data_IF_862083921378
#
_entry.id   IF_862083921378
#
_cell.length_a   1.000
_cell.length_b   1.000
_cell.length_c   1.000
_cell.angle_alpha   90.00
_cell.angle_beta   90.00
_cell.angle_gamma   90.00
#
_symmetry.space_group_name_H-M   'P 1'
#
loop_
_entity.id
_entity.type
_entity.pdbx_description
1 polymer ?
#
# COMPACT_ATOMS: atom_id res chain seq x y z
N UNK A 1 21.25 -31.48 4.35
CA UNK A 1 21.05 -30.97 5.86
C UNK A 1 20.72 -29.74 6.47
N UNK A 2 20.76 -28.80 5.75
CA UNK A 2 21.06 -26.76 6.07
C UNK A 2 19.44 -26.77 6.02
N UNK A 3 18.50 -26.80 5.45
CA UNK A 3 17.26 -26.79 5.17
C UNK A 3 16.47 -25.77 6.40
N UNK A 4 16.73 -27.07 7.44
CA UNK A 4 15.87 -26.34 9.00
C UNK A 4 16.41 -24.99 9.53
N UNK A 5 17.45 -25.16 9.26
CA UNK A 5 18.58 -23.85 9.96
C UNK A 5 17.73 -22.32 9.23
N UNK A 6 18.63 -22.76 7.50
CA UNK A 6 18.32 -21.79 6.79
C UNK A 6 16.45 -21.38 7.16
N UNK A 7 15.17 -22.05 7.07
CA UNK A 7 13.89 -22.13 7.62
C UNK A 7 13.72 -21.55 8.70
N UNK A 8 13.85 -21.99 9.94
CA UNK A 8 14.55 -21.28 11.38
C UNK A 8 14.81 -19.62 11.24
N UNK A 9 16.70 -18.99 10.74
CA UNK A 9 16.98 -17.73 10.60
C UNK A 9 15.80 -17.28 10.15
N UNK A 10 15.02 -17.30 8.32
CA UNK A 10 14.05 -16.44 7.45
C UNK A 10 13.06 -16.37 8.26
N UNK A 11 12.33 -17.48 8.83
CA UNK A 11 11.16 -17.17 10.27
C UNK A 11 11.65 -16.13 11.21
N UNK A 12 12.50 -16.31 11.83
CA UNK A 12 13.13 -15.11 12.76
C UNK A 12 13.13 -13.81 11.98
N UNK A 13 13.72 -13.90 10.64
CA UNK A 13 14.24 -11.97 10.43
C UNK A 13 12.71 -12.13 10.00
N UNK A 14 11.46 -12.28 9.46
CA UNK A 14 10.17 -12.66 9.25
C UNK A 14 9.19 -11.77 10.14
N UNK A 15 9.47 -12.60 11.34
CA UNK A 15 9.01 -11.99 12.89
C UNK A 15 9.44 -10.66 12.79
N UNK A 16 10.41 -10.49 13.00
CA UNK A 16 11.11 -9.18 13.45
C UNK A 16 11.25 -8.07 12.41
N UNK A 17 11.15 -8.62 11.07
CA UNK A 17 11.00 -7.65 9.89
C UNK A 17 9.47 -6.59 10.39
N UNK A 18 8.64 -8.02 10.53
CA UNK A 18 7.12 -7.90 10.71
C UNK A 18 6.82 -6.73 11.75
N UNK A 19 7.47 -6.75 12.94
CA UNK A 19 7.95 -6.03 14.18
C UNK A 19 8.27 -4.52 13.62
N UNK A 20 9.15 -4.47 13.01
CA UNK A 20 10.13 -3.44 12.16
C UNK A 20 9.25 -2.58 11.23
N UNK A 21 8.45 -2.85 10.53
CA UNK A 21 7.23 -2.50 9.37
C UNK A 21 6.18 -2.04 10.49
N UNK A 22 5.85 -2.46 11.58
CA UNK A 22 4.80 -2.51 12.04
C UNK A 22 5.26 -1.29 12.89
N UNK A 23 6.22 -0.93 13.83
CA UNK A 23 6.60 -0.13 14.56
C UNK A 23 6.90 1.79 13.78
N UNK A 24 7.61 1.04 12.23
CA UNK A 24 7.37 2.04 11.31
C UNK A 24 6.08 3.07 11.27
N UNK A 25 5.38 1.91 10.65
CA UNK A 25 4.50 2.43 10.40
C UNK A 25 3.72 2.92 11.30
N UNK A 26 3.60 2.72 12.83
CA UNK A 26 2.94 3.71 13.79
C UNK A 26 3.94 4.93 14.19
N UNK A 27 5.09 5.36 13.63
CA UNK A 27 5.47 6.60 13.24
C UNK A 27 5.25 7.51 12.01
N UNK A 28 4.98 6.99 11.24
CA UNK A 28 4.99 7.61 10.30
C UNK A 28 3.40 8.09 9.71
N UNK A 29 2.33 7.45 10.54
CA UNK A 29 1.10 7.71 10.96
C UNK A 29 1.05 8.80 11.80
N UNK A 30 1.56 8.76 13.13
CA UNK A 30 1.70 9.48 14.24
C UNK A 30 2.50 10.59 13.83
N UNK A 31 3.39 11.08 12.97
CA UNK A 31 3.91 12.14 12.31
C UNK A 31 3.00 12.53 11.64
N UNK A 32 2.09 11.80 10.52
CA UNK A 32 1.58 12.22 9.24
C UNK A 32 0.05 13.11 9.67
N UNK A 33 -0.31 12.70 11.02
CA UNK A 33 -1.57 13.27 11.74
C UNK A 33 -1.33 14.66 12.18
N UNK A 34 0.31 14.30 13.27
CA UNK A 34 0.62 15.72 13.49
C UNK A 34 0.92 17.00 12.45
N UNK A 35 1.63 16.82 11.49
CA UNK A 35 1.25 17.85 10.60
C UNK A 35 0.26 17.62 9.72
N UNK A 36 -0.61 17.14 9.63
CA UNK A 36 -1.83 17.54 9.07
C UNK A 36 -2.62 18.14 9.82
N UNK A 37 -2.38 17.90 11.30
CA UNK A 37 -3.11 19.13 11.91
C UNK A 37 -2.42 20.46 12.18
N UNK A 38 -1.28 20.65 11.71
CA UNK A 38 -0.78 21.58 11.91
C UNK A 38 -0.74 22.37 10.66
N UNK A 39 -1.06 21.50 9.65
CA UNK A 39 -1.18 22.53 8.12
C UNK A 39 -3.17 22.61 7.59
N UNK A 40 -3.82 22.37 8.84
CA UNK A 40 -4.98 22.34 9.03
C UNK A 40 -5.59 21.49 7.63
N UNK A 41 -4.69 20.29 7.23
CA UNK A 41 -5.54 19.77 6.21
C UNK A 41 -7.01 19.20 6.33
N UNK A 42 -8.09 18.97 5.43
CA UNK A 42 -8.94 18.27 5.78
C UNK A 42 -9.16 16.85 6.51
N UNK A 43 -9.92 16.81 7.32
CA UNK A 43 -10.22 15.26 7.68
C UNK A 43 -10.43 14.42 6.83
N UNK A 44 -11.43 14.46 5.87
CA UNK A 44 -11.56 14.21 4.53
C UNK A 44 -10.01 13.50 3.80
N UNK A 45 -9.37 14.75 3.93
CA UNK A 45 -7.77 14.60 2.69
C UNK A 45 -6.93 13.46 3.70
N UNK A 46 -7.05 14.13 4.89
CA UNK A 46 -6.46 13.60 5.85
C UNK A 46 -6.15 12.01 5.96
N UNK A 47 -7.40 11.74 6.17
CA UNK A 47 -7.92 9.74 5.80
C UNK A 47 -7.58 9.46 4.36
N UNK A 48 -8.22 9.51 3.72
CA UNK A 48 -8.25 9.40 2.05
C UNK A 48 -6.87 9.56 1.61
N UNK A 49 -6.19 10.45 2.25
CA UNK A 49 -4.56 11.07 1.09
C UNK A 49 -3.91 10.57 1.76
N UNK A 50 -3.42 10.97 3.24
CA UNK A 50 -2.49 11.25 4.04
C UNK A 50 -1.97 9.27 4.88
N UNK A 51 -2.75 9.11 5.50
CA UNK A 51 -3.09 8.22 5.86
C UNK A 51 -3.07 6.73 4.69
N UNK A 52 -3.84 6.87 3.97
CA UNK A 52 -3.57 6.12 2.61
C UNK A 52 -2.24 6.10 1.95
N UNK A 53 -1.84 6.73 1.87
CA UNK A 53 -0.28 7.21 1.27
C UNK A 53 0.59 6.27 2.29
N UNK A 54 0.33 7.12 3.38
CA UNK A 54 1.07 6.08 4.86
C UNK A 54 1.00 4.99 5.08
N UNK A 55 0.07 3.99 5.04
CA UNK A 55 -0.40 2.91 5.49
C UNK A 55 0.11 2.23 4.28
N UNK A 56 -0.25 2.42 3.29
CA UNK A 56 -0.02 1.88 1.54
C UNK A 56 1.77 1.94 1.47
N UNK A 57 2.73 2.34 2.27
CA UNK A 57 4.48 2.66 2.16
C UNK A 57 4.67 1.28 2.04
N UNK A 58 4.24 0.49 3.20
CA UNK A 58 5.63 -0.88 3.37
C UNK A 58 4.84 -1.59 1.70
N UNK A 59 3.59 -1.33 1.27
CA UNK A 59 3.38 -2.36 0.08
C UNK A 59 4.24 -1.83 -1.15
N UNK A 60 3.91 -0.38 -1.43
CA UNK A 60 4.74 0.45 -2.38
C UNK A 60 6.06 -0.20 -2.47
N UNK A 61 7.04 -0.28 -1.48
CA UNK A 61 8.12 -0.38 -1.17
C UNK A 61 8.21 -1.94 -1.39
N UNK A 62 7.30 -2.82 -1.33
CA UNK A 62 7.72 -4.26 -1.17
C UNK A 62 7.56 -4.52 -3.51
N UNK A 63 6.88 -4.14 -3.59
CA UNK A 63 6.42 -3.39 -4.97
C UNK A 63 7.68 -3.32 -5.79
N UNK A 64 8.42 -1.59 -5.49
CA UNK A 64 9.51 -1.93 -5.41
C UNK A 64 10.84 -2.23 -5.77
N UNK A 65 10.89 -2.87 -4.25
CA UNK A 65 12.48 -3.18 -3.93
C UNK A 65 12.33 -4.73 -4.56
N UNK A 66 11.46 -5.35 -4.71
CA UNK A 66 10.80 -6.78 -5.32
C UNK A 66 11.93 -6.74 -6.93
N UNK A 67 10.76 -5.59 -7.54
CA UNK A 67 11.09 -5.74 -9.28
C UNK A 67 12.23 -5.25 -8.97
N UNK A 68 12.57 -3.91 -8.44
CA UNK A 68 14.10 -3.19 -8.83
C UNK A 68 15.23 -3.21 -8.25
N UNK A 69 15.56 -3.96 -7.44
CA UNK A 69 16.62 -4.81 -6.64
C UNK A 69 16.59 -6.52 -6.55
N UNK A 70 15.34 -6.76 -6.86
CA UNK A 70 15.68 -8.80 -6.63
C UNK A 70 15.19 -9.05 -8.11
N UNK A 71 14.72 -8.07 -8.82
CA UNK A 71 14.05 -8.58 -10.03
C UNK A 71 13.05 -9.74 -10.48
N UNK A 72 12.01 -9.55 -9.50
CA UNK A 72 11.11 -10.50 -9.23
C UNK A 72 10.07 -9.44 -8.69
N UNK A 73 8.93 -9.28 -10.33
CA UNK A 73 8.22 -8.76 -10.34
C UNK A 73 7.15 -8.69 -10.14
N UNK A 74 6.59 -10.54 -10.86
CA UNK A 74 5.88 -11.38 -10.44
C UNK A 74 5.28 -11.42 -8.60
N UNK A 75 6.13 -11.04 -7.42
CA UNK A 75 6.72 -11.17 -6.07
C UNK A 75 5.89 -9.68 -5.69
N UNK A 76 6.32 -8.34 -6.67
CA UNK A 76 5.79 -7.54 -5.98
C UNK A 76 4.42 -7.26 -5.96
N UNK A 77 3.68 -7.96 -7.74
CA UNK A 77 2.88 -7.59 -8.27
C UNK A 77 1.94 -8.66 -7.59
N UNK A 78 2.12 -9.73 -6.66
CA UNK A 78 0.99 -10.51 -5.73
C UNK A 78 1.00 -10.26 -4.65
N UNK A 79 1.92 -9.71 -4.14
CA UNK A 79 2.02 -8.47 -2.91
C UNK A 79 0.89 -7.71 -2.73
N UNK A 80 0.81 -6.51 -3.90
CA UNK A 80 -0.09 -5.46 -3.96
C UNK A 80 -1.40 -5.99 -4.35
N UNK A 81 -1.45 -7.13 -4.90
CA UNK A 81 -3.19 -8.13 -5.14
C UNK A 81 -3.60 -8.35 -4.01
N UNK A 82 -2.37 -9.02 -2.95
CA UNK A 82 -2.88 -9.43 -2.00
C UNK A 82 -3.35 -9.14 -0.76
N UNK A 83 -2.31 -7.80 -0.40
CA UNK A 83 -2.94 -6.91 0.58
C UNK A 83 -3.86 -6.38 0.05
N UNK A 84 -4.09 -5.78 -1.27
CA UNK A 84 -5.76 -5.38 -1.62
C UNK A 84 -6.87 -6.58 -1.08
N UNK A 85 -6.60 -7.14 -1.83
CA UNK A 85 -7.69 -8.50 -1.20
C UNK A 85 -8.04 -8.42 0.76
N UNK A 86 -6.88 -8.41 0.77
CA UNK A 86 -6.82 -8.54 2.79
C UNK A 86 -7.45 -7.37 3.10
N UNK A 87 -6.74 -6.55 2.81
CA UNK A 87 -7.76 -4.81 3.26
C UNK A 87 -9.34 -5.03 2.72
N UNK A 88 -9.77 -5.25 2.05
CA UNK A 88 -10.85 -4.99 1.47
C UNK A 88 -12.27 -6.66 2.45
N UNK A 89 -11.13 -7.62 2.37
CA UNK A 89 -12.71 -9.02 2.71
C UNK A 89 -11.73 -9.02 4.18
N UNK A 90 -10.31 -9.26 4.52
CA UNK A 90 -10.01 -9.71 6.36
C UNK A 90 -10.34 -8.64 7.47
N UNK A 91 -9.65 -7.61 6.66
CA UNK A 91 -9.88 -6.31 7.58
C UNK A 91 -11.55 -6.08 8.13
N UNK A 92 -12.13 -5.54 7.17
CA UNK A 92 -13.80 -5.03 7.89
C UNK A 92 -14.23 -6.46 7.90
N UNK A 93 -14.29 -7.93 7.97
CA UNK A 93 -14.50 -9.09 8.07
C UNK A 93 -14.52 -9.35 10.10
N UNK A 94 -12.86 -8.76 10.18
CA UNK A 94 -12.07 -8.73 11.47
C UNK A 94 -12.96 -7.95 12.31
N UNK A 95 -13.16 -6.42 11.98
CA UNK A 95 -13.31 -5.02 12.43
C UNK A 95 -14.97 -5.58 12.81
N UNK A 96 -16.02 -6.07 11.77
CA UNK A 96 -17.33 -6.52 12.47
C UNK A 96 -17.65 -7.79 13.22
N UNK A 97 -16.66 -8.72 12.98
CA UNK A 97 -16.71 -9.76 14.02
C UNK A 97 -16.71 -9.54 15.42
N UNK A 98 -15.34 -8.49 15.44
CA UNK A 98 -14.60 -8.15 16.84
C UNK A 98 -14.84 -6.97 17.35
N UNK A 99 -15.91 -5.94 16.54
CA UNK A 99 -16.47 -4.86 16.80
C UNK A 99 -17.81 -5.01 17.39
N UNK A 100 -18.20 -3.83 18.24
CA UNK A 100 -19.41 -4.01 19.00
C UNK A 100 -19.98 -2.19 18.98
N UNK A 101 -19.41 -1.70 17.78
CA UNK A 101 -19.92 -0.73 17.47
C UNK A 101 -20.50 -0.46 16.18
N UNK A 102 -21.67 0.21 15.87
CA UNK A 102 -22.66 0.90 15.01
C UNK A 102 -21.92 1.62 13.89
N UNK A 103 -22.07 1.15 12.48
CA UNK A 103 -21.31 1.78 11.25
C UNK A 103 -22.16 3.08 11.40
N UNK A 104 -21.75 3.94 11.67
CA UNK A 104 -22.68 5.24 11.38
C UNK A 104 -21.68 5.86 9.54
N UNK A 105 -22.40 5.52 8.58
CA UNK A 105 -21.56 6.22 7.12
C UNK A 105 -22.96 7.15 6.89
N UNK A 106 -21.99 7.80 6.00
CA UNK A 106 -22.97 8.93 5.14
C UNK A 106 -23.03 8.48 4.31
N UNK A 107 -24.17 8.46 3.10
CA UNK A 107 -24.44 7.96 1.49
C UNK A 107 -22.84 8.31 1.07
N UNK A 108 -22.66 9.19 0.84
CA UNK A 108 -21.80 9.79 0.07
C UNK A 108 -20.14 9.14 0.40
N UNK A 109 -20.16 8.75 1.55
CA UNK A 109 -18.52 7.87 1.91
C UNK A 109 -19.17 6.63 1.08
N UNK A 110 -19.91 5.49 1.39
CA UNK A 110 -20.66 4.38 1.09
C UNK A 110 -19.92 4.14 -0.62
N UNK A 111 -20.77 5.07 -1.45
CA UNK A 111 -21.38 5.04 -2.83
C UNK A 111 -19.88 6.19 -4.05
N UNK A 112 -19.42 6.87 -2.94
CA UNK A 112 -18.25 7.50 -4.09
C UNK A 112 -17.18 7.12 -4.06
N UNK A 113 -16.60 6.86 -2.28
CA UNK A 113 -15.54 6.00 -2.64
C UNK A 113 -15.38 4.52 -3.25
N UNK A 114 -16.41 3.84 -2.61
CA UNK A 114 -16.52 2.57 -3.19
C UNK A 114 -16.75 2.30 -4.63
N UNK A 115 -17.25 3.51 -5.47
CA UNK A 115 -17.57 3.53 -6.67
C UNK A 115 -16.12 3.85 -7.44
N UNK A 116 -15.21 4.43 -6.55
CA UNK A 116 -14.04 5.08 -6.95
C UNK A 116 -13.20 3.53 -6.73
N UNK A 117 -13.19 3.24 -5.80
CA UNK A 117 -12.86 1.98 -5.41
C UNK A 117 -12.92 0.66 -6.66
N UNK A 118 -14.52 0.46 -7.20
CA UNK A 118 -14.33 -0.57 -7.73
C UNK A 118 -14.01 -0.13 -9.57
N UNK A 119 -13.95 1.25 -9.48
CA UNK A 119 -13.43 1.60 -10.97
C UNK A 119 -11.53 1.39 -11.13
N UNK A 120 -10.94 1.28 -9.89
CA UNK A 120 -9.98 1.01 -9.90
C UNK A 120 -9.51 -0.18 -10.19
N UNK A 121 -10.09 -1.21 -9.72
CA UNK A 121 -10.19 -2.31 -10.03
C UNK A 121 -10.77 -3.00 -11.94
N UNK A 122 -11.80 -2.17 -11.57
CA UNK A 122 -11.49 -2.40 -13.65
C UNK A 122 -10.71 -2.16 -14.09
N UNK A 123 -10.12 -0.65 -13.80
CA UNK A 123 -8.79 -0.10 -14.58
C UNK A 123 -7.48 -1.15 -14.42
N UNK A 124 -7.30 -1.31 -12.95
CA UNK A 124 -6.14 -2.71 -12.99
C UNK A 124 -7.02 -3.95 -13.49
N UNK A 125 -7.46 -4.49 -13.81
CA UNK A 125 -8.15 -5.81 -14.73
C UNK A 125 -8.06 -5.37 -16.35
N UNK A 126 -8.34 -4.30 -16.72
CA UNK A 126 -7.74 -3.89 -18.24
C UNK A 126 -6.44 -3.85 -18.38
N UNK A 127 -5.54 -3.10 -17.39
CA UNK A 127 -4.24 -3.11 -18.17
C UNK A 127 -4.05 -4.49 -17.70
N UNK A 128 -4.00 -5.49 -16.74
CA UNK A 128 -3.03 -6.65 -16.78
C UNK A 128 -3.50 -8.06 -18.10
N UNK A 129 -5.10 -6.99 -18.79
CA UNK A 129 -5.86 -7.90 -19.90
C UNK A 129 -5.27 -7.46 -20.81
N UNK A 130 -5.31 -6.17 -21.16
CA UNK A 130 -4.01 -5.36 -22.56
C UNK A 130 -2.77 -5.72 -22.32
N UNK A 131 -2.50 -6.10 -21.32
CA UNK A 131 -0.89 -6.41 -21.18
C UNK A 131 -0.53 -7.94 -22.03
N UNK A 132 -1.48 -8.66 -21.42
CA UNK A 132 -1.32 -10.18 -21.72
C UNK A 132 -2.26 -9.76 -23.48
N UNK A 133 -3.21 -9.39 -23.73
CA UNK A 133 -3.97 -9.62 -25.10
C UNK A 133 -2.49 -8.47 -25.85
N UNK A 134 -2.67 -7.92 -26.03
CA UNK A 134 -2.10 -6.80 -26.91
C UNK A 134 -0.74 -6.33 -26.75
N UNK A 135 0.23 -7.02 -25.95
CA UNK A 135 1.81 -6.95 -25.44
C UNK A 135 2.19 -8.26 -25.21
N UNK A 136 1.73 -9.04 -25.65
CA UNK A 136 2.30 -10.79 -25.45
C UNK A 136 4.01 -10.89 -25.52
N UNK A 137 4.50 -11.29 -24.50
CA UNK A 137 6.27 -11.87 -24.42
C UNK A 137 6.46 -13.10 -24.43
N UNK A 138 6.58 -13.87 -25.38
CA UNK A 138 6.50 -15.16 -25.43
C UNK A 138 5.69 -16.28 -25.21
N UNK A 139 5.66 -17.33 -25.03
CA UNK A 139 4.53 -18.13 -24.49
C UNK A 139 5.24 -19.58 -24.53
N UNK A 140 5.49 -19.74 -22.62
CA UNK A 140 5.77 -21.08 -22.52
C UNK A 140 5.00 -21.59 -21.35
N UNK A 141 5.05 -23.10 -22.32
CA UNK A 141 4.12 -23.69 -21.45
C UNK A 141 2.45 -23.14 -21.15
N UNK A 142 1.85 -22.64 -22.35
CA UNK A 142 0.53 -22.43 -22.19
C UNK A 142 0.11 -21.21 -21.46
N UNK A 143 1.11 -20.25 -20.47
CA UNK A 143 0.57 -19.63 -19.80
C UNK A 143 0.91 -18.48 -21.06
N UNK A 144 -0.13 -17.47 -21.58
CA UNK A 144 0.40 -16.22 -21.95
C UNK A 144 0.79 -14.83 -21.01
N UNK A 145 2.17 -14.51 -21.16
CA UNK A 145 2.60 -13.61 -20.75
C UNK A 145 2.90 -12.44 -21.52
N UNK A 146 2.35 -11.61 -20.78
CA UNK A 146 2.63 -9.75 -21.28
C UNK A 146 2.84 -8.94 -20.21
N UNK A 147 3.31 -8.01 -21.47
CA UNK A 147 4.23 -7.02 -20.77
C UNK A 147 3.44 -5.80 -20.32
N UNK A 148 3.78 -5.56 -19.33
CA UNK A 148 2.89 -3.99 -18.24
C UNK A 148 3.75 -2.68 -19.30
N UNK A 149 3.47 -2.09 -20.62
CA UNK A 149 4.42 -1.53 -21.21
C UNK A 149 4.09 0.22 -20.04
N UNK A 150 4.77 1.21 -20.22
CA UNK A 150 4.86 2.63 -20.01
C UNK A 150 3.07 3.09 -19.77
N UNK A 151 2.90 2.90 -21.21
CA UNK A 151 1.63 3.21 -22.18
C UNK A 151 0.54 3.07 -20.93
N UNK A 152 0.56 1.70 -20.50
CA UNK A 152 -0.65 1.23 -20.32
C UNK A 152 -0.45 1.28 -18.74
N UNK A 153 0.77 1.61 -17.81
CA UNK A 153 0.83 2.25 -16.39
C UNK A 153 0.39 3.60 -16.23
N UNK A 154 0.22 4.27 -17.65
CA UNK A 154 -0.27 5.83 -17.41
C UNK A 154 -1.80 5.51 -16.38
N UNK A 155 -2.25 4.54 -17.56
CA UNK A 155 -4.46 4.32 -17.16
C UNK A 155 -4.73 4.44 -15.74
N UNK A 156 -4.01 3.82 -14.70
CA UNK A 156 -3.74 3.79 -13.54
C UNK A 156 -3.73 4.76 -12.72
N UNK A 157 -2.78 5.67 -13.19
CA UNK A 157 -1.58 6.66 -12.96
C UNK A 157 -2.54 8.03 -12.83
N UNK A 158 -3.65 8.05 -13.96
CA UNK A 158 -3.97 8.50 -14.91
C UNK A 158 -5.40 9.05 -13.96
N UNK A 159 -5.98 7.85 -13.33
CA UNK A 159 -7.31 7.98 -12.46
C UNK A 159 -6.82 8.23 -11.19
N UNK A 160 -5.63 8.15 -10.53
CA UNK A 160 -5.38 8.12 -9.34
C UNK A 160 -5.15 9.75 -8.83
N UNK A 161 -4.75 10.41 -10.05
CA UNK A 161 -4.77 11.53 -10.23
C UNK A 161 -6.13 12.68 -10.24
N UNK A 162 -7.26 11.75 -10.98
CA UNK A 162 -8.60 12.24 -11.42
C UNK A 162 -8.95 12.42 -9.59
N UNK A 163 -8.83 11.13 -9.14
CA UNK A 163 -9.21 10.73 -7.71
C UNK A 163 -8.82 11.91 -6.64
N UNK A 164 -7.73 12.07 -6.44
CA UNK A 164 -7.12 13.27 -5.78
C UNK A 164 -7.20 14.71 -6.16
N UNK A 165 -7.83 14.81 -7.63
CA UNK A 165 -8.51 16.34 -7.32
C UNK A 165 -9.68 16.42 -7.48
N UNK A 166 -10.32 15.11 -7.55
CA UNK A 166 -11.93 15.38 -6.41
C UNK A 166 -11.58 15.38 -5.31
N UNK A 167 -10.57 14.63 -4.33
CA UNK A 167 -10.37 14.51 -3.26
C UNK A 167 -10.36 15.91 -2.70
N UNK A 168 -9.26 16.84 -3.72
CA UNK A 168 -9.02 18.18 -3.28
C UNK A 168 -9.71 19.18 -3.66
N UNK A 169 -10.99 19.23 -4.58
CA UNK A 169 -12.26 19.76 -4.81
C UNK A 169 -13.23 19.47 -3.59
N UNK A 170 -13.54 18.17 -2.68
CA UNK A 170 -14.71 18.12 -1.83
C UNK A 170 -13.82 19.19 -0.70
N UNK A 171 -12.56 19.51 -0.65
CA UNK A 171 -11.16 19.75 0.60
C UNK A 171 -11.64 21.45 0.58
N UNK A 172 -11.83 22.01 -0.82
CA UNK A 172 -11.50 23.43 -0.99
C UNK A 172 -12.76 24.00 0.06
N UNK A 173 -13.68 23.61 -0.17
CA UNK A 173 -14.49 24.49 0.84
C UNK A 173 -14.77 24.45 2.42
N UNK A 174 -13.50 23.12 2.55
CA UNK A 174 -12.91 23.32 4.24
C UNK A 174 -12.55 24.63 5.36
N UNK A 175 -13.62 24.90 5.46
CA UNK A 175 -12.79 26.15 6.98
C UNK A 175 -12.38 25.36 8.33
N UNK A 176 -11.23 25.89 8.41
CA UNK A 176 -10.61 24.92 9.85
C UNK A 176 -11.48 25.86 10.92
N UNK A 177 -11.94 24.93 11.98
CA UNK A 177 -12.93 25.79 13.26
C UNK A 177 -11.83 25.56 14.52
N UNK A 178 -10.26 24.80 14.39
CA UNK A 178 -9.49 24.82 15.07
C UNK A 178 -8.13 25.72 14.65
N UNK A 179 -7.45 26.26 15.57
CA UNK A 179 -6.18 26.98 15.27
C UNK A 179 -5.15 25.85 15.32
N UNK A 180 -3.97 25.96 14.44
CA UNK A 180 -3.01 25.54 13.86
C UNK A 180 -2.36 24.57 15.25
N UNK A 181 -2.20 23.36 15.17
CA UNK A 181 -1.63 22.55 16.15
C UNK A 181 -0.04 23.20 16.35
N UNK A 182 0.91 23.38 17.00
CA UNK A 182 1.69 23.72 17.58
C UNK A 182 2.82 22.70 17.62
N UNK A 183 4.01 22.87 16.45
CA UNK A 183 4.97 21.37 16.60
C UNK A 183 6.12 22.09 16.29
N UNK A 184 6.73 21.10 16.56
CA UNK A 184 8.21 21.29 15.95
C UNK A 184 8.28 20.44 14.75
N UNK A 185 8.45 21.40 13.81
CA UNK A 185 8.37 20.38 12.39
C UNK A 185 9.71 20.12 11.93
N UNK A 186 10.60 20.26 12.03
CA UNK A 186 11.87 19.56 12.08
C UNK A 186 11.99 18.18 12.67
N UNK A 187 11.49 18.18 13.84
CA UNK A 187 11.43 17.12 15.00
C UNK A 187 10.51 16.13 14.01
N UNK A 188 9.35 16.12 13.52
CA UNK A 188 8.46 15.69 12.88
C UNK A 188 8.78 15.25 11.57
N UNK A 189 9.49 15.70 10.65
CA UNK A 189 9.95 15.65 9.36
C UNK A 189 11.08 14.92 9.56
N UNK A 190 11.88 15.03 10.69
CA UNK A 190 12.80 14.05 10.67
C UNK A 190 12.06 12.49 10.79
N UNK A 191 11.38 12.44 11.96
CA UNK A 191 10.58 10.82 12.49
C UNK A 191 9.84 10.66 10.94
N UNK A 192 9.04 11.53 10.59
CA UNK A 192 8.31 10.86 9.14
C UNK A 192 9.61 10.77 8.40
N UNK A 193 10.73 11.05 7.90
CA UNK A 193 12.06 10.30 7.42
C UNK A 193 12.37 9.36 7.76
N UNK A 194 12.40 9.43 8.62
CA UNK A 194 12.84 8.13 9.67
C UNK A 194 11.84 7.17 9.68
N UNK A 195 10.60 7.26 9.95
CA UNK A 195 9.87 6.26 9.61
C UNK A 195 10.08 5.52 8.00
N UNK A 196 9.98 5.97 6.92
CA UNK A 196 9.78 5.52 5.81
C UNK A 196 11.09 4.87 5.71
N UNK A 197 12.44 4.88 6.27
CA UNK A 197 13.74 4.16 6.25
C UNK A 197 13.49 2.77 6.81
N UNK A 198 13.08 3.34 8.07
CA UNK A 198 12.59 2.52 8.81
C UNK A 198 12.07 0.96 8.17
N UNK A 199 10.96 1.77 7.68
CA UNK A 199 10.08 0.51 6.79
C UNK A 199 10.61 -0.31 5.37
N UNK A 200 11.55 0.50 5.11
CA UNK A 200 12.29 0.01 4.09
C UNK A 200 13.16 -1.13 4.31
N UNK A 201 13.78 -1.09 5.24
CA UNK A 201 14.73 -2.15 6.15
C UNK A 201 13.56 -3.16 6.52
N UNK A 202 12.72 -3.41 7.32
CA UNK A 202 11.82 -4.23 7.01
C UNK A 202 11.43 -4.69 6.46
N UNK A 203 10.73 -3.94 5.30
CA UNK A 203 10.36 -4.89 4.27
C UNK A 203 11.58 -5.29 3.21
N UNK A 204 12.70 -4.72 3.19
CA UNK A 204 13.66 -5.75 2.21
C UNK A 204 14.17 -6.88 3.35
N UNK A 205 13.80 -7.08 4.77
CA UNK A 205 13.97 -8.55 5.64
C UNK A 205 12.76 -9.53 5.19
N UNK A 206 11.68 -9.04 5.39
CA UNK A 206 10.46 -9.39 4.30
C UNK A 206 11.05 -10.30 3.45
N UNK A 207 11.04 -9.37 2.12
CA UNK A 207 11.42 -10.32 0.97
C UNK A 207 12.89 -11.00 0.95
N UNK A 208 13.72 -11.12 1.45
CA UNK A 208 15.00 -11.61 1.42
C UNK A 208 14.13 -13.22 2.71
N UNK A 209 13.00 -12.99 3.28
CA UNK A 209 12.75 -13.98 3.65
C UNK A 209 11.95 -14.79 3.02
N UNK A 210 11.01 -13.83 2.00
CA UNK A 210 10.00 -14.99 0.98
C UNK A 210 10.46 -15.12 -0.36
N UNK A 211 11.78 -14.47 -0.86
CA UNK A 211 12.44 -14.96 -1.68
C UNK A 211 13.32 -16.41 -1.04
N UNK A 212 13.86 -16.27 -0.09
CA UNK A 212 14.46 -17.53 0.21
C UNK A 212 13.32 -19.19 0.99
N UNK A 213 12.23 -18.42 1.35
CA UNK A 213 11.41 -19.57 1.19
C UNK A 213 10.88 -20.09 0.03
N UNK A 214 10.60 -19.58 -1.19
CA UNK A 214 10.54 -19.58 -2.46
C UNK A 214 11.59 -20.41 -3.11
N UNK A 215 12.44 -20.58 -2.78
CA UNK A 215 14.06 -21.72 -3.09
C UNK A 215 14.09 -22.79 -2.20
N UNK A 216 13.76 -22.77 -1.20
CA UNK A 216 14.02 -23.67 -0.24
C UNK A 216 13.01 -24.78 -0.69
N UNK A 217 11.30 -24.28 -0.82
CA UNK A 217 10.11 -25.13 -1.36
C UNK A 217 9.78 -25.46 -2.71
N UNK A 218 10.98 -24.89 -3.38
CA UNK A 218 11.04 -24.71 -4.78
C UNK A 218 9.32 -24.35 -5.35
N UNK A 219 9.44 -23.25 -5.40
CA UNK A 219 8.09 -22.65 -5.14
C UNK A 219 8.44 -21.12 -5.79
#
# INVERSE_FOLDING_TARGET
MAPLATILTHTGLAIVSTAVVWKGSEWLEASSEKLSAHYQVPPLVQGSVVLAVGSSFPELSTAVISTALHGEFELGVAAVVGSALFNILMIPALAGLCGNGTLASTRDLIYKETQFYLVAIVVLLLVFSFAVIYNPVGSSFGAQIGEVTRRLSLLPLALYVVYVYLQYQDAADYTPDEAPAEINLPKQGGILLGSLVVILIGVEGLLQSAITFGRVFET
#
